data_IF_326371667354
#
_entry.id   IF_326371667354
#
_cell.length_a   1.000
_cell.length_b   1.000
_cell.length_c   1.000
_cell.angle_alpha   90.00
_cell.angle_beta   90.00
_cell.angle_gamma   90.00
#
_symmetry.space_group_name_H-M   'P 1'
#
loop_
_entity.id
_entity.type
_entity.pdbx_description
1 polymer ?
#
# COMPACT_ATOMS: atom_id res chain seq x y z
N UNK A 1 -4.54 3.16 -8.70
CA UNK A 1 -3.77 3.55 -9.63
C UNK A 1 -3.53 2.96 -11.01
N UNK A 2 -4.47 1.92 -11.31
CA UNK A 2 -4.43 1.10 -12.76
C UNK A 2 -2.87 0.12 -13.15
N UNK A 3 -1.65 0.43 -12.78
CA UNK A 3 -0.76 -0.02 -12.81
C UNK A 3 0.32 -0.84 -11.65
N UNK A 4 0.45 -1.74 -11.62
CA UNK A 4 1.80 -2.50 -10.80
C UNK A 4 2.76 -1.46 -9.92
N UNK A 5 2.72 -1.57 -8.59
CA UNK A 5 3.90 -0.49 -8.25
C UNK A 5 5.17 -0.90 -8.51
N UNK A 6 5.84 0.26 -9.02
CA UNK A 6 7.34 0.35 -9.65
C UNK A 6 7.26 -0.56 -10.94
N UNK A 7 6.37 -0.31 -11.65
CA UNK A 7 6.24 -0.78 -12.78
C UNK A 7 7.22 -0.21 -14.03
N UNK A 8 8.06 -0.77 -14.55
CA UNK A 8 9.00 -0.01 -15.55
C UNK A 8 8.90 -1.07 -16.62
N UNK A 9 7.99 -0.62 -17.81
CA UNK A 9 7.72 -1.34 -18.56
C UNK A 9 8.93 -1.57 -19.64
N UNK A 10 9.71 -0.60 -20.02
CA UNK A 10 11.30 -0.57 -20.16
C UNK A 10 12.43 -1.43 -20.00
N UNK A 11 12.19 -1.95 -18.90
CA UNK A 11 13.34 -2.70 -17.71
C UNK A 11 12.55 -3.54 -17.06
N UNK A 12 11.75 -4.45 -17.78
CA UNK A 12 11.76 -5.99 -17.28
C UNK A 12 13.22 -6.85 -17.22
N UNK A 13 13.59 -6.76 -16.38
CA UNK A 13 14.92 -7.74 -16.19
C UNK A 13 14.97 -8.28 -14.71
N UNK A 14 15.59 -8.91 -14.36
CA UNK A 14 16.16 -10.00 -13.24
C UNK A 14 16.33 -8.44 -12.03
N UNK A 15 17.71 -8.36 -13.11
CA UNK A 15 18.03 -7.19 -11.94
C UNK A 15 17.02 -6.11 -11.59
N UNK A 16 16.18 -5.70 -12.04
CA UNK A 16 15.27 -4.73 -11.92
C UNK A 16 14.41 -5.44 -10.63
N UNK A 17 14.05 -6.58 -10.76
CA UNK A 17 13.28 -7.55 -9.81
C UNK A 17 14.22 -7.32 -8.16
N UNK A 18 15.49 -7.91 -8.26
CA UNK A 18 15.77 -7.85 -7.40
C UNK A 18 16.42 -6.35 -6.45
N UNK A 19 16.17 -5.68 -7.24
CA UNK A 19 15.96 -3.82 -6.94
C UNK A 19 15.02 -3.59 -6.18
N UNK A 20 13.73 -4.15 -6.94
CA UNK A 20 12.40 -3.93 -6.31
C UNK A 20 12.49 -5.03 -4.60
N UNK A 21 12.92 -5.99 -4.66
CA UNK A 21 13.19 -6.93 -3.62
C UNK A 21 14.09 -5.92 -2.54
N UNK A 22 14.89 -5.48 -2.95
CA UNK A 22 16.01 -4.71 -1.89
C UNK A 22 15.34 -3.72 -1.15
N UNK A 23 14.47 -2.61 -1.90
CA UNK A 23 13.62 -1.68 -1.63
C UNK A 23 12.80 -2.01 -0.91
N UNK A 24 11.93 -3.16 -1.10
CA UNK A 24 10.87 -3.36 0.11
C UNK A 24 11.32 -3.80 1.19
N UNK A 25 13.13 -4.74 1.09
CA UNK A 25 13.40 -5.12 2.16
C UNK A 25 13.92 -4.20 3.26
N UNK A 26 14.28 -2.77 2.49
CA UNK A 26 14.76 -1.81 3.07
C UNK A 26 13.57 -0.69 3.41
N UNK A 27 12.50 -1.74 3.50
CA UNK A 27 10.94 -0.18 4.23
C UNK A 27 10.82 0.57 2.94
N UNK A 28 11.40 0.54 1.81
CA UNK A 28 10.59 1.43 0.86
C UNK A 28 9.31 0.70 0.25
N UNK A 29 7.72 1.95 0.33
CA UNK A 29 6.91 1.44 0.01
C UNK A 29 6.49 2.17 -1.28
N UNK A 30 5.55 1.77 -2.15
CA UNK A 30 5.04 2.20 -3.39
C UNK A 30 4.54 3.70 -2.91
N UNK A 31 4.92 4.79 -3.30
CA UNK A 31 4.16 6.12 -3.58
C UNK A 31 2.79 6.06 -3.51
N UNK A 32 2.03 6.18 -2.50
CA UNK A 32 0.53 6.48 -2.93
C UNK A 32 0.27 7.65 -3.85
N UNK A 33 -0.46 7.69 -4.66
CA UNK A 33 -0.46 8.84 -5.67
C UNK A 33 -1.37 10.19 -5.09
N UNK A 34 -0.80 11.74 -5.51
CA UNK A 34 -1.89 12.45 -4.77
C UNK A 34 -2.63 12.80 -5.86
N UNK A 35 -2.56 12.62 -7.10
CA UNK A 35 -3.28 13.14 -8.11
C UNK A 35 -4.84 12.19 -8.27
N UNK A 36 -5.09 10.75 -7.70
CA UNK A 36 -6.13 10.33 -7.41
C UNK A 36 -7.12 10.57 -6.59
N UNK A 37 -7.03 11.92 -6.07
CA UNK A 37 -8.21 12.71 -4.88
C UNK A 37 -8.29 11.79 -3.71
N UNK A 38 -8.07 10.40 -3.05
CA UNK A 38 -8.10 9.65 -2.37
C UNK A 38 -8.62 10.25 -1.29
N UNK A 39 -9.48 9.80 -0.27
CA UNK A 39 -9.50 10.12 1.35
C UNK A 39 -8.95 10.15 2.27
N UNK A 40 -8.55 10.75 2.94
CA UNK A 40 -7.31 10.78 4.02
C UNK A 40 -7.61 9.13 4.92
N UNK A 41 -9.05 9.01 5.16
CA UNK A 41 -9.18 7.77 5.61
C UNK A 41 -8.43 6.36 4.99
N UNK A 42 -8.74 6.39 3.34
CA UNK A 42 -8.13 5.36 2.41
C UNK A 42 -6.36 5.43 2.90
N UNK A 43 -6.30 6.91 2.20
CA UNK A 43 -4.48 7.02 2.75
C UNK A 43 -4.16 6.31 4.01
N UNK A 44 -4.47 6.77 5.08
CA UNK A 44 -4.44 5.65 5.99
C UNK A 44 -4.68 4.58 6.33
N UNK A 45 -5.43 4.33 5.83
CA UNK A 45 -5.25 2.84 5.50
C UNK A 45 -4.68 1.54 4.73
N UNK A 46 -4.10 2.70 3.82
CA UNK A 46 -2.81 2.20 3.13
C UNK A 46 -1.83 2.04 3.84
N UNK A 47 -1.58 3.42 4.67
CA UNK A 47 -0.38 3.56 5.63
C UNK A 47 -0.14 2.40 6.57
N UNK A 48 -1.34 1.93 7.25
CA UNK A 48 -1.32 0.80 7.73
C UNK A 48 -0.85 -0.71 7.33
N UNK A 49 -1.46 -0.98 6.16
CA UNK A 49 -0.79 -2.12 5.11
C UNK A 49 0.74 -1.91 5.40
N UNK A 50 0.53 -1.05 4.37
CA UNK A 50 2.42 -0.48 3.80
C UNK A 50 3.47 -0.31 5.75
N UNK A 51 3.27 -0.72 6.52
CA UNK A 51 3.99 -0.74 7.45
C UNK A 51 5.09 -1.42 7.26
N UNK A 52 6.25 -1.66 7.66
CA UNK A 52 6.93 -2.57 7.27
C UNK A 52 7.51 -3.28 8.29
N UNK A 53 7.59 -2.83 9.67
CA UNK A 53 7.74 -3.55 10.44
C UNK A 53 6.39 -4.52 11.10
N UNK A 54 6.96 -5.78 11.09
CA UNK A 54 5.37 -6.51 10.73
C UNK A 54 4.82 -6.42 12.37
N UNK A 55 5.49 -6.34 13.15
CA UNK A 55 4.39 -5.80 14.74
C UNK A 55 3.85 -4.57 15.17
N UNK A 56 4.37 -3.55 14.34
CA UNK A 56 3.91 -2.43 13.86
C UNK A 56 2.11 -2.44 12.85
N UNK A 57 2.68 -3.19 11.82
CA UNK A 57 1.60 -3.83 10.98
C UNK A 57 0.30 -4.14 11.56
N UNK A 58 -0.71 -3.36 11.14
CA UNK A 58 -2.19 -3.62 11.65
C UNK A 58 -2.70 -5.42 10.75
N UNK A 59 -3.39 -5.88 11.89
CA UNK A 59 -3.72 -7.07 11.23
C UNK A 59 -5.19 -6.81 10.76
N UNK A 60 -5.74 -7.64 10.11
CA UNK A 60 -6.67 -8.16 9.24
C UNK A 60 -8.14 -7.90 10.18
N UNK A 61 -8.16 -7.94 11.29
CA UNK A 61 -8.91 -7.78 12.51
C UNK A 61 -8.96 -6.29 12.82
N UNK A 62 -7.80 -5.74 12.75
CA UNK A 62 -7.92 -4.29 13.09
C UNK A 62 -8.41 -3.41 11.80
N UNK A 63 -7.63 -3.97 10.79
CA UNK A 63 -8.16 -3.19 9.54
C UNK A 63 -9.67 -3.34 9.38
N UNK A 64 -10.10 -4.31 9.36
CA UNK A 64 -11.48 -4.29 9.08
C UNK A 64 -12.42 -3.50 9.99
N UNK A 65 -11.79 -2.77 11.05
CA UNK A 65 -12.58 -1.77 12.03
C UNK A 65 -12.36 -0.58 11.59
N UNK A 66 -11.56 -0.39 10.31
CA UNK A 66 -11.20 1.10 10.04
C UNK A 66 -12.22 1.82 9.64
N UNK A 67 -11.57 3.48 9.74
CA UNK A 67 -12.90 4.64 9.74
C UNK A 67 -12.90 3.85 8.36
N UNK A 68 -11.95 3.52 6.95
CA UNK A 68 -12.28 3.54 5.47
C UNK A 68 -13.16 2.08 5.28
N UNK A 69 -12.85 1.53 6.32
CA UNK A 69 -14.46 0.22 5.91
C UNK A 69 -15.32 0.16 6.45
N UNK A 70 -15.74 0.51 7.74
CA UNK A 70 -16.63 1.24 8.76
C UNK A 70 -18.04 2.07 7.55
N UNK A 71 -17.70 2.61 6.63
CA UNK A 71 -18.12 3.88 6.00
C UNK A 71 -18.96 2.81 5.01
N UNK A 72 -17.95 1.82 4.49
CA UNK A 72 -19.15 1.10 3.53
C UNK A 72 -19.98 -0.02 3.93
N UNK A 73 -19.88 -0.49 5.04
CA UNK A 73 -20.38 -1.38 5.84
C UNK A 73 -21.80 -1.16 6.56
N UNK A 74 -21.97 0.33 6.78
CA UNK A 74 -23.06 1.37 7.99
C UNK A 74 -23.87 1.66 6.13
N UNK A 75 -24.08 1.25 5.20
CA UNK A 75 -24.57 1.36 3.72
C UNK A 75 -25.71 0.30 3.38
N UNK A 76 -25.41 -0.84 3.79
CA UNK A 76 -26.55 -1.70 3.85
C UNK A 76 -27.60 -1.94 5.07
#
# INVERSE_FOLDING_TARGET
TGRIPWSNPKIASSVYYLKILNWIANGVHPSIPNDLNLSNECIDFLKQCFQHDPNRRSSSHQLLKHAFIKEYSNND
#
